data_IF_732113185181
#
_entry.id   IF_732113185181
#
_cell.length_a   1.000
_cell.length_b   1.000
_cell.length_c   1.000
_cell.angle_alpha   90.00
_cell.angle_beta   90.00
_cell.angle_gamma   90.00
#
_symmetry.space_group_name_H-M   'P 1'
#
loop_
_entity.id
_entity.type
_entity.pdbx_description
1 polymer ?
#
# COMPACT_ATOMS: atom_id res chain seq x y z
N UNK A 1 41.78 11.69 -0.07
CA UNK A 1 40.60 11.52 -0.51
C UNK A 1 40.40 9.53 -0.09
N UNK A 2 39.13 9.51 1.08
CA UNK A 2 38.83 8.29 1.03
C UNK A 2 37.78 8.12 0.09
N UNK A 3 37.97 7.05 -0.95
CA UNK A 3 37.00 6.54 -2.18
C UNK A 3 35.80 6.10 -0.78
N UNK A 4 34.80 6.21 -0.23
CA UNK A 4 33.90 5.25 0.18
C UNK A 4 33.38 4.51 -0.34
N UNK A 5 33.57 3.02 -0.90
CA UNK A 5 33.62 2.15 -1.03
C UNK A 5 32.09 1.33 -0.75
N UNK A 6 31.18 2.31 -0.71
CA UNK A 6 29.80 1.52 -0.03
C UNK A 6 29.28 0.64 -1.54
N UNK A 7 29.63 -0.46 -1.12
CA UNK A 7 28.60 -1.75 -1.87
C UNK A 7 27.61 -1.75 -1.38
N UNK A 8 26.01 -1.79 -2.50
CA UNK A 8 24.96 -1.89 -1.94
C UNK A 8 24.72 -2.81 -0.97
N UNK A 9 24.06 -2.99 0.01
CA UNK A 9 23.40 -4.61 0.63
C UNK A 9 22.00 -4.80 0.17
N UNK A 10 22.02 -5.70 -0.79
CA UNK A 10 20.79 -6.46 -1.24
C UNK A 10 20.04 -7.39 -0.12
N UNK A 11 18.40 -6.95 0.38
CA UNK A 11 18.10 -7.33 1.13
C UNK A 11 16.33 -8.15 0.57
N UNK A 12 16.08 -9.17 0.92
CA UNK A 12 14.93 -9.27 0.83
C UNK A 12 13.85 -8.08 1.37
N UNK A 13 12.95 -8.16 0.13
CA UNK A 13 11.40 -6.84 0.75
C UNK A 13 10.69 -7.76 2.16
N UNK A 14 10.65 -9.01 2.15
CA UNK A 14 9.97 -9.01 3.84
C UNK A 14 10.66 -8.70 4.85
N UNK A 15 12.66 -8.89 4.62
CA UNK A 15 13.02 -8.74 5.88
C UNK A 15 12.78 -6.72 6.24
N UNK A 16 12.44 -6.19 5.65
CA UNK A 16 12.60 -4.14 5.49
C UNK A 16 11.05 -4.06 5.31
N UNK A 17 10.37 -4.46 4.82
CA UNK A 17 8.86 -4.30 4.77
C UNK A 17 7.73 -5.64 5.69
N UNK A 18 7.05 -5.01 6.51
CA UNK A 18 5.75 -6.42 6.11
C UNK A 18 5.14 -6.49 4.76
N UNK A 19 4.33 -7.38 4.91
CA UNK A 19 3.71 -8.06 3.31
C UNK A 19 2.40 -8.12 3.53
N UNK A 20 1.12 -6.87 3.62
CA UNK A 20 0.34 -6.86 3.91
C UNK A 20 -0.92 -6.88 2.29
N UNK A 21 -1.39 -8.06 2.19
CA UNK A 21 -2.22 -8.29 1.05
C UNK A 21 -3.86 -7.75 1.61
N UNK A 22 -4.22 -6.50 0.54
CA UNK A 22 -5.76 -6.13 1.02
C UNK A 22 -7.00 -7.06 1.11
N UNK A 23 -8.05 -6.45 1.67
CA UNK A 23 -9.29 -7.63 1.42
C UNK A 23 -10.24 -6.64 1.17
N UNK A 24 -11.55 -7.32 0.08
CA UNK A 24 -12.74 -7.00 -0.22
C UNK A 24 -13.68 -7.40 0.40
N UNK A 25 -14.49 -6.84 1.25
CA UNK A 25 -15.27 -7.20 1.93
C UNK A 25 -17.00 -7.44 1.02
N UNK A 26 -18.20 -7.87 1.22
CA UNK A 26 -18.72 -8.80 0.80
C UNK A 26 -19.45 -7.64 0.13
N UNK A 27 -19.23 -7.62 -1.96
CA UNK A 27 -19.75 -6.82 -2.74
C UNK A 27 -21.47 -7.23 -2.41
N UNK A 28 -22.06 -8.30 -2.29
CA UNK A 28 -23.54 -8.63 -2.37
C UNK A 28 -23.88 -8.09 -1.19
N UNK A 29 -23.02 -6.98 0.06
CA UNK A 29 -23.64 -6.92 1.33
C UNK A 29 -23.08 -5.38 1.23
N UNK A 30 -24.67 -4.71 0.51
CA UNK A 30 -24.66 -2.71 0.44
C UNK A 30 -23.79 -2.21 1.84
N UNK A 31 -24.63 -2.66 2.95
CA UNK A 31 -24.34 -2.73 4.48
C UNK A 31 -22.74 -2.51 4.70
N UNK A 32 -21.81 -2.98 3.74
CA UNK A 32 -20.36 -3.06 4.46
C UNK A 32 -20.02 -1.42 3.28
N UNK A 33 -20.47 -1.28 2.84
CA UNK A 33 -20.34 -0.36 1.48
C UNK A 33 -20.65 1.06 1.86
N UNK A 34 -19.84 2.31 2.16
CA UNK A 34 -20.71 3.39 2.58
C UNK A 34 -19.68 4.00 3.07
N UNK A 35 -20.54 5.41 3.51
CA UNK A 35 -19.20 6.95 4.27
C UNK A 35 -18.44 5.88 5.52
N UNK A 36 -17.48 5.92 5.59
CA UNK A 36 -16.51 5.33 6.73
C UNK A 36 -15.18 5.78 6.31
N UNK A 37 -14.60 4.42 5.97
CA UNK A 37 -13.06 4.32 5.63
C UNK A 37 -12.44 4.77 3.79
N UNK A 38 -11.45 5.29 3.70
CA UNK A 38 -11.20 4.74 2.12
C UNK A 38 -10.84 3.47 1.93
N UNK A 39 -11.48 2.89 0.58
CA UNK A 39 -11.00 1.63 0.11
C UNK A 39 -10.60 1.53 -1.29
N UNK A 40 -9.02 1.66 -1.18
CA UNK A 40 -7.93 1.78 -2.58
C UNK A 40 -8.23 0.25 -3.56
N UNK A 41 -8.60 1.38 -4.58
CA UNK A 41 -8.77 -0.35 -5.57
C UNK A 41 -7.54 0.45 -6.65
N UNK A 42 -7.24 -0.78 -7.51
CA UNK A 42 -6.53 -0.44 -8.88
C UNK A 42 -7.02 0.35 -9.75
N UNK A 43 -8.09 0.74 -9.62
CA UNK A 43 -8.71 1.61 -10.77
C UNK A 43 -8.39 3.27 -10.22
N UNK A 44 -8.45 3.47 -8.62
CA UNK A 44 -7.61 4.65 -8.54
C UNK A 44 -6.11 5.41 -8.32
N UNK A 45 -5.55 4.26 -8.79
CA UNK A 45 -4.02 4.37 -8.63
C UNK A 45 -3.36 4.92 -9.83
N UNK A 46 -3.94 5.82 -10.63
CA UNK A 46 -3.98 6.56 -11.57
C UNK A 46 -2.35 7.00 -11.77
N UNK A 47 -1.28 6.31 -11.90
CA UNK A 47 0.05 7.13 -11.77
C UNK A 47 0.35 8.00 -10.75
N UNK A 48 -0.41 8.44 -9.92
CA UNK A 48 -0.59 8.98 -8.72
C UNK A 48 0.58 8.71 -7.83
N UNK A 49 1.28 9.57 -7.73
CA UNK A 49 2.18 8.96 -6.74
C UNK A 49 1.84 8.77 -4.72
N UNK A 50 1.18 9.88 -4.88
CA UNK A 50 -0.17 10.01 -3.55
C UNK A 50 -1.36 9.63 -3.69
N UNK A 51 -1.49 9.30 -2.73
CA UNK A 51 -3.41 9.19 -2.58
C UNK A 51 -3.60 9.68 -1.46
N UNK A 52 -4.89 10.03 -1.31
CA UNK A 52 -5.68 10.66 -0.30
C UNK A 52 -7.18 9.98 -0.13
N UNK A 53 -7.42 10.21 -1.37
CA UNK A 53 -8.96 9.90 -1.65
C UNK A 53 -9.34 8.84 -2.55
N UNK A 54 -10.17 7.81 -2.08
CA UNK A 54 -10.30 6.89 -3.34
C UNK A 54 -12.60 7.16 -3.77
N UNK A 55 -13.04 6.28 -4.59
CA UNK A 55 -13.76 6.35 -5.19
C UNK A 55 -14.70 5.81 -4.54
N UNK A 56 -14.46 4.58 -3.63
CA UNK A 56 -15.18 3.87 -2.70
C UNK A 56 -15.03 3.95 -1.16
N UNK A 57 -15.86 4.03 -0.04
CA UNK A 57 -15.17 4.19 1.33
C UNK A 57 -15.69 2.33 1.74
N UNK A 58 -16.00 2.22 2.97
CA UNK A 58 -16.17 0.88 3.41
C UNK A 58 -16.95 1.61 5.28
N UNK A 59 -17.66 0.99 5.49
CA UNK A 59 -18.35 1.60 7.01
C UNK A 59 -17.46 0.29 8.08
N UNK A 60 -17.95 0.79 9.40
CA UNK A 60 -17.39 0.28 10.31
C UNK A 60 -17.55 -1.07 10.11
N UNK A 61 -18.42 -1.80 9.97
CA UNK A 61 -19.25 -3.20 9.85
C UNK A 61 -18.21 -3.64 8.63
N UNK A 62 -17.63 -2.85 7.60
CA UNK A 62 -17.36 -3.55 6.01
C UNK A 62 -15.76 -3.71 7.05
N UNK A 63 -15.07 -3.06 7.90
CA UNK A 63 -13.58 -2.24 7.70
C UNK A 63 -13.57 -3.90 9.31
N UNK A 64 -14.06 -3.89 10.00
CA UNK A 64 -14.13 -5.27 11.16
C UNK A 64 -14.09 -6.33 10.42
N UNK A 65 -14.11 -6.59 9.23
CA UNK A 65 -13.78 -8.01 8.23
C UNK A 65 -12.19 -7.52 7.87
N UNK A 66 -11.64 -7.00 8.19
CA UNK A 66 -10.43 -6.52 7.80
C UNK A 66 -9.44 -5.37 8.40
N UNK A 67 -9.82 -5.85 9.51
CA UNK A 67 -9.24 -4.65 10.38
C UNK A 67 -7.55 -4.75 10.70
N UNK A 68 -6.95 -6.28 10.29
CA UNK A 68 -5.70 -5.90 10.57
C UNK A 68 -5.29 -5.53 8.96
N UNK A 69 -6.39 -5.05 8.27
CA UNK A 69 -5.21 -4.87 7.33
C UNK A 69 -5.30 -2.85 6.81
N UNK A 70 -5.56 -2.85 7.84
CA UNK A 70 -5.64 -0.93 8.11
C UNK A 70 -3.98 -0.51 7.63
N UNK A 71 -4.26 0.05 6.48
CA UNK A 71 -2.30 0.70 6.06
C UNK A 71 -2.41 2.09 6.45
N UNK A 72 -1.36 2.45 6.92
CA UNK A 72 -1.40 4.01 7.80
C UNK A 72 -0.79 4.48 6.58
N UNK A 73 -0.40 5.80 6.84
CA UNK A 73 -0.27 7.05 5.86
C UNK A 73 1.35 6.68 5.53
N UNK A 74 1.82 7.41 4.62
CA UNK A 74 3.50 7.07 4.28
C UNK A 74 3.59 5.48 3.77
N UNK A 75 2.67 4.39 3.47
CA UNK A 75 2.52 2.99 3.37
C UNK A 75 3.16 3.35 1.80
N UNK A 76 4.09 2.43 1.00
CA UNK A 76 3.72 2.12 -0.40
C UNK A 76 3.04 0.71 -0.26
N UNK A 77 2.25 0.87 -1.38
CA UNK A 77 1.76 0.15 -2.07
C UNK A 77 1.72 -0.17 -3.91
N UNK A 78 2.10 -1.68 -3.87
CA UNK A 78 1.86 -2.13 -5.55
C UNK A 78 0.91 -3.07 -5.32
N UNK A 79 0.44 -2.90 -6.53
CA UNK A 79 -0.25 -3.47 -7.76
C UNK A 79 0.18 -5.34 -7.86
N UNK A 80 -0.01 -6.33 -7.42
CA UNK A 80 0.22 -7.20 -8.27
C UNK A 80 -0.72 -8.26 -8.98
N UNK A 81 -1.66 -8.20 -9.15
CA UNK A 81 -2.79 -8.77 -9.49
C UNK A 81 -3.59 -7.86 -11.07
N UNK A 82 -4.19 -8.25 -12.12
CA UNK A 82 -4.60 -7.47 -13.15
C UNK A 82 -3.80 -6.71 -14.10
N UNK A 83 -3.65 -5.38 -13.23
CA UNK A 83 -2.54 -4.05 -13.47
C UNK A 83 -1.74 -4.12 -13.12
N UNK A 84 -0.14 -5.43 -12.98
CA UNK A 84 0.77 -5.37 -12.55
C UNK A 84 1.63 -3.69 -12.58
N UNK A 85 2.65 -3.77 -11.68
CA UNK A 85 3.21 -2.56 -11.68
C UNK A 85 2.92 -1.04 -11.56
N UNK A 86 1.66 -1.01 -11.24
CA UNK A 86 1.29 0.46 -10.62
C UNK A 86 1.65 0.43 -8.53
N UNK A 87 2.54 2.07 -8.54
CA UNK A 87 2.90 2.30 -7.37
C UNK A 87 2.06 3.31 -6.70
N UNK A 88 2.13 3.56 -5.48
CA UNK A 88 1.67 5.00 -4.95
C UNK A 88 2.31 4.81 -3.34
N UNK A 89 2.22 5.91 -2.80
CA UNK A 89 2.18 6.24 -1.21
C UNK A 89 0.86 6.64 -0.99
N UNK A 90 0.64 6.19 0.15
CA UNK A 90 -0.80 6.38 1.05
C UNK A 90 -0.94 7.56 1.70
N UNK A 91 -1.42 8.85 1.70
CA UNK A 91 -1.40 10.29 1.93
C UNK A 91 -2.68 10.54 2.92
N UNK A 92 -3.28 8.98 3.53
CA UNK A 92 -4.53 9.06 4.27
C UNK A 92 -4.27 7.73 4.36
N UNK A 93 -4.70 6.95 5.61
CA UNK A 93 -4.91 5.79 6.09
C UNK A 93 -5.99 5.27 5.33
N UNK A 94 -6.01 3.76 4.50
CA UNK A 94 -7.27 3.53 3.94
C UNK A 94 -6.88 1.66 3.60
N UNK A 95 -7.56 1.18 4.08
CA UNK A 95 -8.07 -0.22 3.08
C UNK A 95 -7.58 -0.80 2.05
N UNK A 96 -7.56 -1.93 1.39
CA UNK A 96 -6.94 -2.21 0.39
C UNK A 96 -7.46 -3.20 -0.51
N UNK A 97 -8.18 -3.52 -1.52
CA UNK A 97 -8.91 -5.21 -2.15
C UNK A 97 -7.18 -5.66 -1.95
N UNK A 98 -7.60 -7.44 -2.78
CA UNK A 98 -6.69 -8.04 -2.61
C UNK A 98 -5.71 -8.30 -3.98
N UNK A 99 -5.41 -7.22 -4.43
CA UNK A 99 -4.76 -6.92 -5.85
C UNK A 99 -3.83 -6.18 -5.52
N UNK A 100 -3.70 -5.58 -4.33
CA UNK A 100 -2.73 -4.83 -3.42
C UNK A 100 -2.18 -5.07 -2.46
N UNK A 101 -1.06 -4.75 -2.66
CA UNK A 101 -0.32 -4.98 -1.78
C UNK A 101 0.65 -3.91 -1.06
N UNK A 102 0.13 -3.74 0.54
CA UNK A 102 0.91 -2.75 1.69
C UNK A 102 2.24 -2.94 1.75
N UNK A 103 3.26 -2.16 1.94
CA UNK A 103 4.48 -2.51 2.40
C UNK A 103 4.78 -1.60 3.71
N UNK A 104 4.21 -1.60 4.55
CA UNK A 104 4.46 -0.94 5.94
C UNK A 104 6.11 -1.04 6.29
N UNK A 105 6.98 0.09 6.37
CA UNK A 105 8.48 0.11 6.75
C UNK A 105 8.65 -0.61 7.82
N UNK A 106 9.68 -1.58 8.50
CA UNK A 106 9.68 -2.36 9.96
C UNK A 106 10.60 -1.36 10.59
N UNK A 107 11.63 -0.63 9.90
CA UNK A 107 12.55 0.43 10.43
C UNK A 107 12.73 1.75 9.31
N UNK A 108 12.03 2.81 9.90
CA UNK A 108 12.56 3.81 8.62
C UNK A 108 14.22 4.40 8.73
N UNK A 109 14.87 3.87 9.47
CA UNK A 109 16.31 4.37 9.56
C UNK A 109 17.07 3.65 8.49
N UNK A 110 16.81 2.47 8.02
CA UNK A 110 17.15 1.58 7.20
C UNK A 110 16.54 1.82 5.81
N UNK A 111 15.39 1.89 5.39
CA UNK A 111 14.64 2.12 4.53
C UNK A 111 13.72 3.62 4.15
N UNK A 112 14.21 4.50 3.16
CA UNK A 112 13.20 5.53 2.86
C UNK A 112 12.06 4.89 2.48
N UNK A 113 10.99 5.88 2.63
CA UNK A 113 9.44 5.38 1.38
C UNK A 113 9.81 5.66 0.13
N UNK A 114 10.33 6.74 0.16
CA UNK A 114 10.77 7.47 -1.76
C UNK A 114 11.26 6.89 -1.92
N UNK A 115 12.19 6.14 -1.74
CA UNK A 115 13.36 5.27 -2.25
C UNK A 115 12.83 4.11 -2.67
N UNK A 116 12.18 3.05 -1.73
CA UNK A 116 10.98 2.08 -1.98
C UNK A 116 10.18 2.12 -2.91
N UNK A 117 9.26 3.70 -3.18
CA UNK A 117 8.71 4.18 -3.95
C UNK A 117 9.56 4.08 -5.68
N UNK A 118 10.42 4.15 -5.96
CA UNK A 118 10.93 4.64 -6.75
C UNK A 118 12.23 3.19 -7.31
N UNK A 119 12.24 2.75 -6.23
CA UNK A 119 12.45 1.29 -6.71
C UNK A 119 11.81 0.46 -7.37
N UNK A 120 10.42 -0.04 -6.63
CA UNK A 120 9.08 -0.39 -7.34
C UNK A 120 8.42 0.18 -8.69
N UNK A 121 8.88 1.21 -8.36
CA UNK A 121 7.87 2.04 -9.92
C UNK A 121 8.58 1.69 -11.29
N UNK A 122 10.51 0.97 -11.18
CA UNK A 122 10.99 1.08 -11.85
C UNK A 122 11.68 -0.34 -12.26
N UNK A 123 11.04 -1.23 -11.56
CA UNK A 123 11.50 -2.49 -11.62
C UNK A 123 10.62 -3.10 -12.80
#
# INVERSE_FOLDING_TARGET
>A
MTLYNSEWILKPLSELCEIVIGRTPSRSKPEYWGKGYEWLSISDMNEKKYISVTKETITDEGASLCKDKLLSINTVVFSFKLSIGKVSILDAPMYTNEAIVGLPIKDPSLLYTDYLYYVLKNS
#
